data_IF_375058096869
#
_entry.id   IF_375058096869
#
_cell.length_a   1.000
_cell.length_b   1.000
_cell.length_c   1.000
_cell.angle_alpha   90.00
_cell.angle_beta   90.00
_cell.angle_gamma   90.00
#
_symmetry.space_group_name_H-M   'P 1'
#
loop_
_entity.id
_entity.type
_entity.pdbx_description
1 polymer ?
#
# COMPACT_ATOMS: atom_id res chain seq x y z
N UNK A 1 -1.45 2.18 19.77
CA UNK A 1 -0.59 1.11 20.39
C UNK A 1 -0.31 -0.26 19.33
N UNK A 2 0.11 -0.77 19.66
CA UNK A 2 -0.17 -2.51 19.36
C UNK A 2 -1.06 -2.88 19.64
N UNK A 3 -1.86 -2.60 21.33
CA UNK A 3 -3.42 -3.30 21.29
C UNK A 3 -4.06 -3.04 19.99
N UNK A 4 -3.92 -1.85 19.68
CA UNK A 4 -5.14 -0.70 18.63
C UNK A 4 -5.03 -1.13 17.78
N UNK A 5 -3.97 -1.71 17.36
CA UNK A 5 -3.44 -2.55 16.23
C UNK A 5 -4.19 -3.95 15.88
N UNK A 6 -4.02 -4.68 17.01
CA UNK A 6 -4.74 -6.26 17.14
C UNK A 6 -6.24 -5.82 17.16
N UNK A 7 -6.93 -5.14 17.67
CA UNK A 7 -8.28 -4.59 17.43
C UNK A 7 -8.71 -4.52 15.88
N UNK A 8 -8.21 -3.25 14.82
CA UNK A 8 -7.97 -3.12 13.92
C UNK A 8 -7.97 -4.47 12.92
N UNK A 9 -6.85 -5.67 13.18
CA UNK A 9 -7.06 -6.82 12.90
C UNK A 9 -8.67 -7.84 12.90
N UNK A 10 -8.85 -7.66 14.38
CA UNK A 10 -9.89 -8.42 14.50
C UNK A 10 -11.40 -7.73 13.72
N UNK A 11 -11.13 -6.44 13.45
CA UNK A 11 -12.41 -6.14 12.92
C UNK A 11 -11.91 -6.29 11.47
N UNK A 12 -10.60 -6.08 10.85
CA UNK A 12 -10.45 -6.64 9.09
C UNK A 12 -10.91 -7.98 9.01
N UNK A 13 -10.41 -9.15 9.90
CA UNK A 13 -10.76 -10.34 9.39
C UNK A 13 -12.36 -10.77 9.72
N UNK A 14 -13.13 -10.04 10.43
CA UNK A 14 -14.63 -10.01 10.55
C UNK A 14 -15.31 -9.68 9.14
N UNK A 15 -14.83 -8.32 8.57
CA UNK A 15 -14.89 -7.67 7.47
C UNK A 15 -15.27 -8.47 6.34
N UNK A 16 -13.77 -9.44 6.30
CA UNK A 16 -13.37 -10.60 5.59
C UNK A 16 -14.80 -11.19 5.48
N UNK A 17 -14.84 -12.33 6.50
CA UNK A 17 -15.55 -13.31 6.55
C UNK A 17 -16.74 -12.41 5.92
N UNK A 18 -17.28 -11.66 6.17
CA UNK A 18 -18.79 -11.30 5.56
C UNK A 18 -18.31 -10.91 4.16
N UNK A 19 -17.26 -9.96 3.97
CA UNK A 19 -17.57 -9.70 2.51
C UNK A 19 -17.44 -11.13 2.01
N UNK A 20 -16.36 -12.14 1.99
CA UNK A 20 -16.34 -13.66 1.35
C UNK A 20 -17.62 -14.09 1.22
N UNK A 21 -18.89 -14.07 2.42
CA UNK A 21 -19.95 -14.92 2.23
C UNK A 21 -20.99 -14.04 1.41
N UNK A 22 -20.44 -12.77 0.86
CA UNK A 22 -21.11 -11.76 -0.41
C UNK A 22 -20.20 -12.34 -1.74
N UNK A 23 -19.39 -13.01 -1.66
CA UNK A 23 -18.71 -13.37 -3.29
C UNK A 23 -17.93 -12.15 -3.42
N UNK A 24 -17.43 -10.99 -2.29
CA UNK A 24 -16.72 -10.08 -2.46
C UNK A 24 -15.22 -10.26 -1.65
N UNK A 25 -14.43 -9.60 -2.50
CA UNK A 25 -12.81 -9.53 -1.50
C UNK A 25 -13.27 -8.25 -1.10
N UNK A 26 -11.90 -8.09 0.36
CA UNK A 26 -12.04 -7.59 1.03
C UNK A 26 -10.54 -6.71 1.50
N UNK A 27 -10.22 -5.75 1.21
CA UNK A 27 -8.37 -5.35 1.53
C UNK A 27 -8.42 -3.77 1.89
N UNK A 28 -7.41 -3.58 2.61
CA UNK A 28 -6.81 -2.57 2.65
C UNK A 28 -6.20 -1.91 2.22
N UNK A 29 -5.66 -0.17 2.04
CA UNK A 29 -5.09 0.75 0.90
C UNK A 29 -4.87 1.65 2.14
N UNK A 30 -2.95 1.56 2.26
CA UNK A 30 -2.38 2.33 3.34
C UNK A 30 -1.90 3.73 2.08
N UNK A 31 -1.55 4.77 3.27
CA UNK A 31 -0.89 5.74 3.22
C UNK A 31 0.22 5.59 3.86
N UNK A 32 1.25 6.85 4.38
CA UNK A 32 2.11 6.82 5.06
C UNK A 32 2.04 6.44 6.74
N UNK A 33 1.46 6.75 7.14
CA UNK A 33 1.11 6.66 8.37
C UNK A 33 1.05 5.63 9.08
N UNK A 34 0.66 4.49 8.37
CA UNK A 34 0.98 2.96 8.66
C UNK A 34 2.20 2.49 8.74
N UNK A 35 3.41 3.21 8.24
CA UNK A 35 4.55 3.25 8.14
C UNK A 35 5.00 3.36 9.70
N UNK A 36 4.86 4.35 10.49
CA UNK A 36 4.95 5.06 11.65
C UNK A 36 5.02 3.60 13.14
N UNK A 37 6.20 4.02 13.68
CA UNK A 37 5.96 3.03 14.36
C UNK A 37 5.08 3.08 16.16
N UNK A 38 4.44 1.97 16.21
CA UNK A 38 3.06 1.57 16.86
C UNK A 38 3.86 2.17 18.29
N UNK A 39 2.85 3.12 19.66
CA UNK A 39 3.44 3.48 20.63
C UNK A 39 3.45 2.55 21.92
N UNK A 40 4.04 2.09 22.36
CA UNK A 40 4.27 1.21 23.70
C UNK A 40 4.50 1.59 25.06
N UNK A 41 4.01 1.63 25.97
CA UNK A 41 4.06 1.97 27.49
C UNK A 41 5.38 0.87 27.84
N UNK A 42 6.59 0.85 28.51
CA UNK A 42 7.24 0.39 29.18
C UNK A 42 6.70 -0.41 30.39
N UNK A 43 6.98 -1.30 31.10
CA UNK A 43 6.56 -1.63 32.23
C UNK A 43 6.76 -1.10 33.32
N UNK A 44 6.64 0.33 33.29
CA UNK A 44 6.69 1.18 34.22
C UNK A 44 5.91 2.83 34.45
N UNK A 45 5.11 1.79 33.15
CA UNK A 45 4.09 2.94 32.81
C UNK A 45 4.76 4.32 31.65
N UNK A 46 5.70 4.39 30.96
CA UNK A 46 6.37 5.49 30.55
C UNK A 46 5.81 5.39 29.26
N UNK A 47 5.36 6.20 28.74
CA UNK A 47 4.73 6.39 27.15
C UNK A 47 5.85 6.82 26.20
N UNK A 48 5.95 5.98 24.74
CA UNK A 48 7.07 6.51 24.42
C UNK A 48 7.96 5.31 23.99
N UNK A 49 8.21 4.29 24.35
CA UNK A 49 9.00 3.35 23.89
C UNK A 49 8.30 2.47 22.26
N UNK A 50 9.27 2.87 21.16
CA UNK A 50 9.01 2.41 19.70
C UNK A 50 8.49 1.22 19.93
N UNK A 51 7.41 1.01 19.07
CA UNK A 51 6.84 -0.28 18.55
C UNK A 51 7.03 -0.73 17.92
N UNK A 52 6.44 -1.84 17.44
CA UNK A 52 6.78 -2.56 15.84
C UNK A 52 5.93 -1.39 14.59
N UNK A 53 6.07 -1.33 13.59
CA UNK A 53 5.70 -1.01 12.52
C UNK A 53 4.28 -1.56 12.85
N UNK A 54 3.43 -0.44 12.66
CA UNK A 54 1.95 -0.33 12.44
C UNK A 54 1.43 -1.22 11.43
N UNK A 55 1.81 -0.95 9.97
CA UNK A 55 1.30 -1.96 8.60
C UNK A 55 1.94 -3.50 9.00
N UNK A 56 3.06 -3.51 9.16
CA UNK A 56 3.70 -4.98 9.94
C UNK A 56 2.45 -5.71 10.67
N UNK A 57 2.13 -4.96 11.91
CA UNK A 57 1.59 -5.57 12.80
C UNK A 57 0.04 -6.08 12.02
N UNK A 58 -0.86 -5.10 10.92
CA UNK A 58 -1.69 -4.87 10.20
C UNK A 58 -1.62 -6.47 9.30
N UNK A 59 -0.39 -6.55 8.63
CA UNK A 59 -0.14 -7.70 7.39
C UNK A 59 0.08 -9.49 8.34
N UNK A 60 0.52 -8.50 9.33
CA UNK A 60 1.17 -10.49 10.19
C UNK A 60 -0.63 -10.71 11.07
N UNK A 61 -1.04 -9.80 11.25
CA UNK A 61 -2.44 -9.85 12.14
C UNK A 61 -3.73 -10.14 11.74
N UNK A 62 -3.66 -10.31 10.20
CA UNK A 62 -5.03 -10.44 9.58
C UNK A 62 -4.31 -11.36 8.65
N UNK A 63 -5.56 -12.45 8.15
CA UNK A 63 -5.92 -13.55 7.80
C UNK A 63 -5.82 -13.49 5.93
N UNK A 64 -4.64 -13.77 5.81
CA UNK A 64 -4.72 -13.62 4.30
C UNK A 64 -5.85 -14.21 3.00
N UNK A 65 -6.20 -14.95 3.51
CA UNK A 65 -7.43 -15.77 3.01
C UNK A 65 -8.56 -14.91 3.24
N UNK A 66 -8.85 -13.58 4.38
CA UNK A 66 -9.74 -12.99 3.93
C UNK A 66 -9.68 -11.53 3.73
N UNK A 67 -8.28 -11.15 4.01
CA UNK A 67 -8.17 -9.44 4.03
C UNK A 67 -6.87 -9.40 2.44
N UNK A 68 -6.66 -9.05 1.77
CA UNK A 68 -5.48 -8.23 0.98
C UNK A 68 -5.27 -7.09 1.19
N UNK A 69 -3.98 -6.63 0.79
CA UNK A 69 -3.55 -5.01 0.65
C UNK A 69 -3.29 -4.44 -0.19
N UNK A 70 -4.26 -3.54 -0.59
CA UNK A 70 -3.94 -2.66 -1.72
C UNK A 70 -2.59 -1.76 -1.69
N UNK A 71 -1.71 -2.19 -1.94
CA UNK A 71 -0.12 -1.08 -1.31
C UNK A 71 0.23 -0.13 -2.61
N UNK A 72 -0.24 0.66 -1.66
CA UNK A 72 -0.10 2.83 -2.23
C UNK A 72 1.84 2.29 -2.48
N UNK A 73 2.29 2.52 -3.67
CA UNK A 73 3.66 2.82 -3.79
C UNK A 73 4.29 3.94 -3.48
N UNK A 74 4.06 4.97 -3.97
CA UNK A 74 4.16 6.18 -3.47
C UNK A 74 4.12 6.30 -1.61
N UNK A 75 2.90 6.28 -1.28
CA UNK A 75 2.65 6.72 0.22
C UNK A 75 3.82 5.59 1.22
N UNK A 76 3.99 4.62 0.59
CA UNK A 76 4.97 3.55 1.23
C UNK A 76 6.18 4.15 1.23
N UNK A 77 7.00 4.78 0.25
CA UNK A 77 8.19 5.60 -0.03
C UNK A 77 8.00 6.61 0.77
N UNK A 78 6.89 7.47 1.15
CA UNK A 78 6.61 8.57 1.73
C UNK A 78 7.05 8.08 2.88
N UNK A 79 6.41 6.91 3.75
CA UNK A 79 6.73 6.60 4.79
C UNK A 79 7.88 6.23 4.97
N UNK A 80 9.20 6.00 4.35
CA UNK A 80 10.55 5.56 4.59
C UNK A 80 10.58 4.30 4.35
N UNK A 81 9.55 3.55 3.53
CA UNK A 81 10.30 2.25 3.08
C UNK A 81 10.22 1.88 1.97
N UNK A 82 10.67 0.85 1.85
CA UNK A 82 10.88 0.03 -0.07
C UNK A 82 10.03 -1.24 -0.22
N UNK A 83 9.03 -0.17 -1.34
CA UNK A 83 8.26 -1.08 -1.92
C UNK A 83 8.70 -2.65 -2.26
N UNK A 84 9.25 -2.74 -2.66
CA UNK A 84 10.26 -4.10 -3.11
C UNK A 84 11.10 -5.49 -1.86
N UNK A 85 11.27 -4.61 -0.71
CA UNK A 85 11.13 -5.15 0.30
C UNK A 85 10.02 -5.79 1.18
N UNK A 86 8.85 -4.64 1.12
CA UNK A 86 7.66 -5.45 0.92
C UNK A 86 7.18 -6.14 0.70
N UNK A 87 6.91 -6.51 -0.68
CA UNK A 87 6.65 -7.47 -1.99
C UNK A 87 8.01 -8.79 -1.15
N UNK A 88 8.89 -8.85 -0.74
CA UNK A 88 9.88 -9.93 -1.08
C UNK A 88 9.26 -10.36 1.02
N UNK A 89 9.05 -9.42 2.01
CA UNK A 89 8.47 -9.70 3.14
C UNK A 89 7.35 -10.19 3.86
N UNK A 90 6.43 -9.81 2.52
CA UNK A 90 4.86 -10.11 2.47
C UNK A 90 4.42 -10.98 1.16
N UNK A 91 4.96 -11.73 0.83
CA UNK A 91 4.58 -11.88 -0.67
C UNK A 91 3.61 -12.68 -0.31
N UNK A 92 2.70 -12.31 -2.00
CA UNK A 92 1.02 -12.74 -2.23
C UNK A 92 0.15 -11.83 -1.34
N UNK A 93 0.69 -10.66 -0.32
CA UNK A 93 -0.19 -10.00 0.64
C UNK A 93 -0.74 -8.95 -0.33
N UNK A 94 -0.06 -8.34 -1.13
CA UNK A 94 -0.78 -7.27 -2.39
C UNK A 94 -0.44 -7.90 -3.83
N UNK A 95 -2.08 -8.63 -4.04
CA UNK A 95 -2.64 -8.50 -5.42
C UNK A 95 -2.89 -7.63 -6.18
N UNK A 96 -2.95 -6.47 -5.39
CA UNK A 96 -3.45 -5.17 -5.94
C UNK A 96 -2.29 -3.96 -5.53
N UNK A 97 -1.99 -3.23 -6.32
CA UNK A 97 -1.46 -1.78 -6.14
C UNK A 97 -2.02 -0.73 -6.39
N UNK A 98 -1.58 0.75 -5.46
CA UNK A 98 -2.59 2.01 -5.94
C UNK A 98 -0.92 2.36 -6.52
N UNK A 99 -0.88 3.12 -7.58
CA UNK A 99 0.36 3.42 -8.61
C UNK A 99 -0.47 4.54 -8.56
N UNK A 100 0.87 5.46 -7.87
CA UNK A 100 0.23 6.79 -7.55
C UNK A 100 2.33 7.37 -7.91
N UNK A 101 2.89 8.65 -7.86
CA UNK A 101 3.31 9.53 -8.29
C UNK A 101 3.49 11.04 -7.62
N UNK A 102 4.33 11.68 -6.93
CA UNK A 102 4.15 13.26 -6.39
C UNK A 102 3.02 14.17 -7.29
N UNK A 103 2.80 13.77 -8.39
CA UNK A 103 2.15 14.40 -9.73
C UNK A 103 1.76 12.95 -10.77
N UNK A 104 2.19 13.54 -11.71
CA UNK A 104 1.99 12.89 -13.02
C UNK A 104 3.45 11.72 -12.79
N UNK A 105 2.94 9.98 -13.13
CA UNK A 105 3.39 9.28 -12.80
C UNK A 105 4.92 9.16 -13.88
N UNK A 106 5.75 8.92 -12.77
CA UNK A 106 7.03 8.97 -13.86
C UNK A 106 8.09 10.39 -13.51
N UNK A 107 7.45 11.21 -13.48
CA UNK A 107 8.27 12.40 -13.42
C UNK A 107 8.61 13.33 -12.42
N UNK A 108 8.39 12.43 -10.85
CA UNK A 108 9.29 12.78 -9.63
C UNK A 108 10.54 11.99 -9.86
N UNK A 109 11.24 11.52 -10.25
CA UNK A 109 12.05 11.07 -10.52
C UNK A 109 12.21 9.82 -9.36
N UNK A 110 11.01 9.85 -8.46
CA UNK A 110 11.52 9.10 -6.99
C UNK A 110 11.01 7.93 -6.99
N UNK A 111 10.24 7.14 -8.03
CA UNK A 111 9.30 5.97 -8.19
C UNK A 111 10.27 5.13 -9.14
N UNK A 112 10.89 4.09 -8.44
CA UNK A 112 11.14 3.27 -9.74
C UNK A 112 10.18 2.30 -10.08
N UNK A 113 9.13 2.75 -10.85
CA UNK A 113 8.25 1.88 -11.14
C UNK A 113 8.47 0.30 -12.22
N UNK A 114 9.86 0.56 -12.88
CA UNK A 114 10.38 -1.04 -14.00
C UNK A 114 10.33 -2.00 -12.66
N UNK A 115 11.30 -1.67 -11.56
CA UNK A 115 11.59 -2.50 -10.39
C UNK A 115 9.89 -2.80 -9.80
N UNK A 116 9.33 -2.07 -9.41
CA UNK A 116 8.45 -1.80 -8.59
C UNK A 116 6.99 -3.53 -9.38
N UNK A 117 6.90 -3.11 -10.72
CA UNK A 117 5.94 -3.51 -11.36
C UNK A 117 7.21 -5.30 -11.69
N UNK A 118 7.90 -5.32 -11.84
CA UNK A 118 8.32 -6.33 -12.09
C UNK A 118 8.40 -6.97 -10.83
N UNK A 119 8.60 -6.57 -9.57
CA UNK A 119 8.70 -7.44 -8.34
C UNK A 119 7.35 -8.04 -8.34
N UNK A 120 6.58 -7.49 -8.16
CA UNK A 120 5.32 -6.86 -8.01
C UNK A 120 4.66 -8.52 -8.97
N UNK A 121 4.73 -8.55 -10.13
CA UNK A 121 4.11 -9.49 -10.74
C UNK A 121 4.82 -10.81 -10.37
N UNK A 122 6.11 -10.83 -10.11
CA UNK A 122 6.73 -12.25 -9.37
C UNK A 122 5.59 -12.54 -8.13
N UNK A 123 5.66 -11.60 -7.02
CA UNK A 123 4.76 -11.91 -5.90
C UNK A 123 3.45 -11.73 -6.35
N UNK A 124 2.75 -12.06 -7.49
CA UNK A 124 1.02 -12.43 -7.30
C UNK A 124 0.40 -11.08 -7.57
N UNK A 125 0.97 -10.21 -8.25
CA UNK A 125 0.20 -8.54 -8.53
C UNK A 125 -0.83 -9.26 -10.04
N UNK A 126 -2.26 -8.84 -9.14
CA UNK A 126 -3.12 -8.98 -10.06
C UNK A 126 -3.84 -7.77 -11.01
N UNK A 127 -3.88 -6.68 -10.16
CA UNK A 127 -4.55 -5.28 -10.61
C UNK A 127 -4.07 -4.59 -10.05
N UNK A 128 -3.80 -3.31 -10.77
CA UNK A 128 -3.49 -1.89 -10.22
C UNK A 128 -4.30 -0.76 -10.99
N UNK A 129 -4.55 0.20 -9.79
CA UNK A 129 -5.43 1.17 -10.15
C UNK A 129 -4.16 2.79 -10.12
N UNK A 130 -4.76 3.84 -10.88
CA UNK A 130 -3.90 4.90 -10.99
C UNK A 130 -4.97 5.72 -10.04
N UNK A 131 -3.97 7.06 -9.48
CA UNK A 131 -4.31 7.61 -8.51
C UNK A 131 -3.54 8.96 -9.27
N UNK A 132 -4.07 10.04 -8.92
CA UNK A 132 -3.85 11.65 -9.58
C UNK A 132 -4.13 12.28 -8.64
N UNK A 133 -3.36 12.93 -7.26
CA UNK A 133 -3.96 13.46 -6.63
C UNK A 133 -3.38 15.15 -7.30
N UNK A 134 -2.38 15.78 -7.18
CA UNK A 134 -1.92 16.73 -8.02
C UNK A 134 -1.86 17.10 -9.35
N UNK A 135 -2.00 17.90 -9.63
CA UNK A 135 -1.67 18.88 -11.19
C UNK A 135 -0.64 19.72 -11.01
N UNK A 136 0.23 20.13 -12.36
CA UNK A 136 0.27 21.52 -12.44
C UNK A 136 -0.07 22.30 -12.13
N UNK A 137 -0.17 23.87 -11.89
CA UNK A 137 -0.97 24.75 -12.39
C UNK A 137 -0.82 24.75 -14.01
N UNK A 138 -1.67 25.35 -14.46
CA UNK A 138 -2.31 25.43 -15.92
C UNK A 138 -2.46 23.89 -16.57
N UNK A 139 -2.77 22.98 -15.80
CA UNK A 139 -3.27 21.74 -16.31
C UNK A 139 -3.97 20.88 -15.73
N UNK A 140 -4.99 20.55 -17.01
CA UNK A 140 -6.75 19.96 -15.77
C UNK A 140 -6.46 18.79 -15.84
N UNK A 141 -7.02 18.11 -14.49
CA UNK A 141 -7.26 16.78 -14.50
C UNK A 141 -6.92 15.68 -15.53
N UNK A 142 -7.85 16.00 -16.49
CA UNK A 142 -8.25 14.82 -17.51
C UNK A 142 -6.95 14.84 -18.45
N UNK A 143 -5.95 16.11 -18.77
CA UNK A 143 -4.65 15.92 -19.59
C UNK A 143 -3.43 15.36 -18.34
N UNK A 144 -3.85 15.15 -17.24
CA UNK A 144 -2.97 14.97 -16.19
C UNK A 144 -3.18 12.90 -15.67
N UNK A 145 -4.50 12.86 -16.04
CA UNK A 145 -4.90 11.65 -15.96
C UNK A 145 -4.18 10.74 -17.73
N UNK A 146 -4.20 11.57 -18.23
CA UNK A 146 -4.08 11.12 -20.25
C UNK A 146 -2.78 11.07 -19.77
N UNK A 147 -1.52 11.57 -19.37
CA UNK A 147 -0.50 11.34 -19.37
C UNK A 147 0.32 10.61 -18.49
N UNK A 148 -0.83 10.16 -17.20
CA UNK A 148 -0.02 8.87 -16.63
C UNK A 148 -0.45 7.69 -16.87
N UNK A 149 -1.67 7.81 -18.00
CA UNK A 149 -2.16 6.55 -19.39
C UNK A 149 -1.37 6.57 -19.97
N UNK A 150 -0.40 7.56 -21.01
CA UNK A 150 0.55 7.69 -21.87
C UNK A 150 1.64 6.65 -21.31
N UNK A 151 1.86 7.18 -19.95
CA UNK A 151 3.16 6.72 -19.36
C UNK A 151 3.40 5.06 -19.49
N UNK A 152 2.12 5.01 -18.61
CA UNK A 152 2.05 3.28 -18.66
C UNK A 152 1.55 2.35 -19.38
N UNK A 153 1.19 2.85 -20.39
CA UNK A 153 0.47 2.25 -22.03
C UNK A 153 1.89 2.05 -22.46
N UNK A 154 2.77 3.10 -22.59
CA UNK A 154 4.54 2.92 -23.39
C UNK A 154 5.20 2.00 -22.36
N UNK A 155 5.33 1.60 -21.84
CA UNK A 155 5.74 0.98 -20.62
C UNK A 155 6.22 -0.66 -20.80
N UNK A 156 7.37 -0.87 -21.09
CA UNK A 156 7.36 -2.05 -21.05
C UNK A 156 7.97 -3.23 -20.26
N UNK A 157 7.47 -2.40 -19.31
CA UNK A 157 7.40 -3.58 -17.72
C UNK A 157 5.52 -3.26 -17.49
N UNK A 158 4.85 -3.26 -17.86
CA UNK A 158 3.52 -3.29 -17.36
C UNK A 158 2.98 -4.06 -18.38
N UNK A 159 1.96 -4.73 -18.18
CA UNK A 159 1.12 -6.14 -18.52
C UNK A 159 0.05 -5.77 -18.39
#
# INVERSE_FOLDING_TARGET
SNDDAKIVCEVFNQAGEIAKAAGIKWGYHNHSGEFQKAVKEDDKGKRGVQGDIIYDLMLNGTDPKLVFFEMDVYWTVMGQQDPLDYFEKYAGRFPVLHIKDRSILGQSGMMNFENIFKKAYEKGLDEFYVELEGIRSGMTQFEGVKLCFDYLNKAPFVK
#
